data_IF_152050981253
#
_entry.id   IF_152050981253
#
_cell.length_a   1.000
_cell.length_b   1.000
_cell.length_c   1.000
_cell.angle_alpha   90.00
_cell.angle_beta   90.00
_cell.angle_gamma   90.00
#
_symmetry.space_group_name_H-M   'P 1'
#
loop_
_entity.id
_entity.type
_entity.pdbx_description
1 polymer ?
#
# COMPACT_ATOMS: atom_id res chain seq x y z
N UNK A 1 19.54 12.54 46.91
CA UNK A 1 19.74 11.67 45.87
C UNK A 1 18.27 10.52 45.65
N UNK A 2 18.16 10.24 46.67
CA UNK A 2 17.20 9.07 47.03
C UNK A 2 15.46 9.65 46.67
N UNK A 3 15.21 10.89 47.55
CA UNK A 3 13.82 11.47 47.40
C UNK A 3 13.60 11.78 45.60
N UNK A 4 14.92 12.31 45.22
CA UNK A 4 14.58 12.99 43.48
C UNK A 4 14.36 11.41 42.52
N UNK A 5 14.89 10.21 43.46
CA UNK A 5 14.61 9.02 42.65
C UNK A 5 12.92 8.45 42.87
N UNK A 6 12.42 8.50 44.23
CA UNK A 6 11.15 8.72 44.56
C UNK A 6 10.40 9.73 43.83
N UNK A 7 10.66 10.36 43.31
CA UNK A 7 9.56 11.69 42.72
C UNK A 7 9.51 11.02 41.10
N UNK A 8 10.96 10.58 40.78
CA UNK A 8 11.00 10.25 39.84
C UNK A 8 9.80 9.01 39.02
N UNK A 9 10.05 7.62 39.96
CA UNK A 9 8.84 7.01 40.35
C UNK A 9 7.76 7.33 40.34
N UNK A 10 7.65 7.95 41.36
CA UNK A 10 5.80 8.28 41.06
C UNK A 10 5.78 8.93 40.12
N UNK A 11 6.31 9.97 39.15
CA UNK A 11 6.07 10.70 37.87
C UNK A 11 5.54 9.66 36.90
N UNK A 12 6.43 8.28 36.85
CA UNK A 12 6.57 7.23 35.89
C UNK A 12 5.14 6.54 35.90
N UNK A 13 4.71 6.43 37.74
CA UNK A 13 3.83 5.43 38.32
C UNK A 13 2.31 6.25 37.57
N UNK A 14 2.36 7.83 37.73
CA UNK A 14 1.24 8.61 37.61
C UNK A 14 0.98 8.60 36.02
N UNK A 15 1.94 8.19 35.25
CA UNK A 15 2.39 8.69 33.31
C UNK A 15 1.29 7.04 32.79
N UNK A 16 2.30 6.34 33.39
CA UNK A 16 1.53 4.56 33.53
C UNK A 16 -0.11 4.29 33.67
N UNK A 17 -0.18 4.99 35.05
CA UNK A 17 -1.94 4.73 35.20
C UNK A 17 -2.85 5.76 34.45
N UNK A 18 -2.19 6.41 34.23
CA UNK A 18 -3.33 7.51 32.93
C UNK A 18 -3.20 6.20 32.11
N UNK A 19 -2.14 6.59 31.37
CA UNK A 19 -2.08 5.23 30.37
C UNK A 19 -2.90 4.33 29.96
N UNK A 20 -2.37 3.46 31.05
CA UNK A 20 -3.61 2.13 31.27
C UNK A 20 -5.11 3.03 31.54
N UNK A 21 -5.16 3.56 32.08
CA UNK A 21 -6.82 4.61 31.90
C UNK A 21 -7.08 4.48 31.02
N UNK A 22 -6.75 5.30 29.97
CA UNK A 22 -7.16 5.60 28.97
C UNK A 22 -7.79 4.64 27.68
N UNK A 23 -6.64 3.78 28.10
CA UNK A 23 -6.61 2.70 27.14
C UNK A 23 -7.57 1.50 27.23
N UNK A 24 -8.54 1.91 28.88
CA UNK A 24 -9.38 1.12 29.40
C UNK A 24 -10.40 1.32 28.80
N UNK A 25 -10.50 2.83 28.73
CA UNK A 25 -12.30 3.84 28.43
C UNK A 25 -11.98 3.63 27.01
N UNK A 26 -10.99 3.61 26.41
CA UNK A 26 -11.16 3.58 24.95
C UNK A 26 -11.78 2.45 24.17
N UNK A 27 -11.34 0.81 24.72
CA UNK A 27 -11.60 -0.37 24.86
C UNK A 27 -13.12 -0.45 25.24
N UNK A 28 -13.79 0.03 26.14
CA UNK A 28 -14.76 0.16 26.76
C UNK A 28 -15.74 0.98 25.74
N UNK A 29 -15.65 2.12 25.19
CA UNK A 29 -16.64 2.96 24.03
C UNK A 29 -15.72 2.29 22.88
N UNK A 30 -15.23 1.65 22.01
CA UNK A 30 -15.29 0.57 21.60
C UNK A 30 -16.24 -0.41 21.33
N UNK A 31 -16.21 -1.21 22.42
CA UNK A 31 -17.13 -2.20 22.54
C UNK A 31 -18.65 -2.08 23.03
N UNK A 32 -19.07 -0.53 23.35
CA UNK A 32 -19.77 -0.14 23.52
C UNK A 32 -20.88 0.34 21.93
N UNK A 33 -19.90 1.32 20.97
CA UNK A 33 -20.25 2.08 20.32
C UNK A 33 -20.09 0.97 18.55
N UNK A 34 -19.70 -0.37 18.89
CA UNK A 34 -19.49 -0.86 17.42
C UNK A 34 -20.50 -1.68 17.47
N UNK A 35 -21.62 -2.33 18.61
CA UNK A 35 -22.96 -3.09 17.45
C UNK A 35 -23.75 -2.22 17.17
N UNK A 36 -23.51 -0.88 17.76
CA UNK A 36 -24.22 0.57 17.44
C UNK A 36 -24.05 0.63 15.59
N UNK A 37 -22.97 1.28 15.63
CA UNK A 37 -22.40 0.86 14.27
C UNK A 37 -22.69 0.24 13.29
N UNK A 38 -22.53 -1.31 13.92
CA UNK A 38 -22.75 -2.47 12.75
C UNK A 38 -24.45 -2.08 12.48
N UNK A 39 -25.46 -2.19 13.53
CA UNK A 39 -26.19 -2.12 13.24
C UNK A 39 -27.32 -1.29 12.38
N UNK A 40 -26.73 0.08 12.40
CA UNK A 40 -26.83 1.06 11.97
C UNK A 40 -26.78 1.02 10.06
N UNK A 41 -25.60 0.50 10.01
CA UNK A 41 -24.78 -0.19 9.13
C UNK A 41 -24.85 -0.99 8.18
N UNK A 42 -26.17 -2.27 8.72
CA UNK A 42 -27.31 -3.05 8.06
C UNK A 42 -28.11 -2.59 7.67
N UNK A 43 -28.64 -1.94 7.68
CA UNK A 43 -29.98 -0.66 7.49
C UNK A 43 -29.48 -0.34 5.89
N UNK A 44 -29.71 -0.73 4.95
CA UNK A 44 -29.27 -0.50 3.90
C UNK A 44 -29.76 0.53 2.98
N UNK A 45 -30.60 1.73 3.50
CA UNK A 45 -31.34 2.41 2.51
C UNK A 45 -32.03 3.56 3.21
N UNK A 46 -32.03 3.75 4.94
CA UNK A 46 -32.28 4.72 5.48
C UNK A 46 -31.15 5.99 5.24
N UNK A 47 -31.62 7.53 4.75
CA UNK A 47 -30.67 8.64 4.99
C UNK A 47 -30.48 8.97 6.51
N UNK A 48 -31.81 8.59 7.25
CA UNK A 48 -31.81 8.93 8.89
C UNK A 48 -30.38 8.14 9.73
N UNK A 49 -30.80 6.47 9.09
CA UNK A 49 -29.91 5.76 10.23
C UNK A 49 -28.33 6.12 9.03
N UNK A 50 -28.13 6.49 7.95
CA UNK A 50 -26.69 7.31 7.91
C UNK A 50 -26.63 8.65 8.20
N UNK A 51 -26.70 9.33 8.48
CA UNK A 51 -27.06 10.52 9.47
C UNK A 51 -26.88 9.79 11.05
N UNK A 52 -27.22 9.35 11.25
CA UNK A 52 -27.58 8.72 12.87
C UNK A 52 -25.80 7.71 12.87
N UNK A 53 -25.55 7.35 11.80
CA UNK A 53 -24.01 6.41 11.72
C UNK A 53 -22.77 7.69 11.46
N UNK A 54 -22.88 8.56 10.78
CA UNK A 54 -22.02 9.73 10.72
C UNK A 54 -21.75 10.49 12.12
N UNK A 55 -22.88 10.39 12.95
CA UNK A 55 -22.88 11.75 13.67
C UNK A 55 -22.29 9.93 15.29
N UNK A 56 -22.54 8.93 15.20
CA UNK A 56 -21.65 8.35 15.97
C UNK A 56 -20.26 7.94 15.93
N UNK A 57 -19.86 8.06 14.50
CA UNK A 57 -18.58 7.57 14.24
C UNK A 57 -17.99 9.12 14.87
N UNK A 58 -18.51 10.57 14.37
CA UNK A 58 -17.97 12.08 14.38
C UNK A 58 -18.17 11.59 16.37
N UNK A 59 -19.11 11.46 16.88
CA UNK A 59 -18.88 11.27 18.58
C UNK A 59 -17.60 10.33 19.23
N UNK A 60 -17.90 8.77 18.62
CA UNK A 60 -16.44 8.16 19.11
C UNK A 60 -15.38 9.05 18.62
N UNK A 61 -15.18 9.34 17.11
CA UNK A 61 -13.79 10.35 17.21
C UNK A 61 -13.70 11.28 18.25
N UNK A 62 -14.65 12.27 18.94
CA UNK A 62 -13.92 13.09 19.39
C UNK A 62 -13.68 12.69 20.32
N UNK A 63 -14.71 11.64 21.37
CA UNK A 63 -14.03 10.79 22.58
C UNK A 63 -12.56 10.22 22.37
N UNK A 64 -12.57 9.44 21.33
CA UNK A 64 -11.06 9.35 21.50
C UNK A 64 -10.20 9.85 20.88
N UNK A 65 -10.13 11.10 20.15
CA UNK A 65 -8.51 12.27 20.37
C UNK A 65 -8.60 12.86 21.51
N UNK A 66 -9.27 13.21 22.47
CA UNK A 66 -9.65 13.87 23.88
C UNK A 66 -8.53 12.42 24.69
N UNK A 67 -8.69 11.18 24.57
CA UNK A 67 -7.38 10.14 24.79
C UNK A 67 -6.17 10.04 24.39
N UNK A 68 -5.86 11.19 23.27
CA UNK A 68 -4.77 10.72 21.70
C UNK A 68 -3.45 10.72 22.69
N UNK A 69 -3.52 11.71 23.48
CA UNK A 69 -2.61 12.41 24.69
C UNK A 69 -1.29 11.16 25.11
N UNK A 70 -2.25 9.70 25.01
CA UNK A 70 -1.62 8.97 25.65
C UNK A 70 -1.06 7.33 24.65
N UNK A 71 -0.12 7.70 24.01
CA UNK A 71 0.44 6.84 23.13
C UNK A 71 -0.79 5.57 22.14
N UNK A 72 -1.74 6.31 21.89
CA UNK A 72 -2.62 5.51 21.47
C UNK A 72 -2.32 5.81 19.83
N UNK A 73 -2.61 4.87 18.27
CA UNK A 73 -2.81 5.01 17.05
C UNK A 73 -4.56 4.92 17.24
N UNK A 74 -5.07 5.27 17.09
CA UNK A 74 -6.44 4.72 16.28
C UNK A 74 -6.60 4.40 14.46
N UNK A 75 -7.10 3.36 14.80
CA UNK A 75 -7.42 2.87 13.29
C UNK A 75 -8.81 2.41 13.56
N UNK A 76 -10.15 3.41 13.06
CA UNK A 76 -11.04 2.71 12.43
C UNK A 76 -10.94 1.88 11.84
N UNK A 77 -10.31 1.66 10.65
CA UNK A 77 -9.89 0.65 10.50
C UNK A 77 -9.94 -1.08 10.90
N UNK A 78 -9.98 -0.77 12.42
CA UNK A 78 -10.00 -2.63 13.20
C UNK A 78 -11.62 -2.24 14.17
N UNK A 79 -12.86 -1.29 13.84
CA UNK A 79 -13.43 -0.98 13.85
C UNK A 79 -14.86 -1.73 12.73
N UNK A 80 -14.61 -1.36 11.58
CA UNK A 80 -15.15 -1.78 10.39
C UNK A 80 -14.44 -2.10 9.30
N UNK A 81 -13.59 -3.35 8.66
CA UNK A 81 -13.29 -3.15 7.55
C UNK A 81 -13.95 -4.46 6.88
N UNK A 82 -13.72 -5.72 7.96
CA UNK A 82 -13.99 -6.91 6.88
C UNK A 82 -15.48 -7.14 6.70
N UNK A 83 -16.17 -6.61 7.99
CA UNK A 83 -17.80 -6.52 7.95
C UNK A 83 -18.53 -5.65 6.49
N UNK A 84 -17.67 -4.51 6.57
CA UNK A 84 -17.68 -3.49 5.16
C UNK A 84 -17.54 -3.86 4.19
N UNK A 85 -16.57 -4.37 4.08
CA UNK A 85 -15.93 -4.92 2.61
C UNK A 85 -16.57 -6.26 1.97
N UNK A 86 -17.43 -7.35 2.82
CA UNK A 86 -18.47 -7.89 2.89
C UNK A 86 -19.41 -7.43 2.62
N UNK A 87 -20.01 -6.60 3.52
CA UNK A 87 -21.17 -5.96 2.46
C UNK A 87 -20.93 -5.07 1.22
N UNK A 88 -20.10 -4.32 1.16
CA UNK A 88 -20.11 -3.40 0.12
C UNK A 88 -19.83 -4.81 -1.05
N UNK A 89 -19.62 -5.52 -0.65
CA UNK A 89 -19.07 -6.88 -1.92
C UNK A 89 -20.28 -7.89 -2.34
N UNK A 90 -21.53 -7.54 -1.19
CA UNK A 90 -22.74 -8.13 -1.21
C UNK A 90 -23.47 -7.44 -2.18
N UNK A 91 -23.44 -6.09 -1.69
CA UNK A 91 -24.55 -4.78 -2.42
C UNK A 91 -23.37 -4.11 -2.58
N UNK A 92 -22.95 -4.46 -3.74
CA UNK A 92 -22.32 -2.92 -4.36
C UNK A 92 -23.11 -1.83 -4.79
N UNK A 93 -24.17 -1.82 -5.65
CA UNK A 93 -25.31 -0.87 -5.62
C UNK A 93 -25.66 -0.21 -4.37
N UNK A 94 -25.53 -0.03 -3.11
CA UNK A 94 -25.73 0.60 -2.06
C UNK A 94 -24.79 1.69 -1.96
N UNK A 95 -25.12 3.14 -2.84
CA UNK A 95 -24.78 4.00 -2.15
C UNK A 95 -24.46 4.45 -0.63
N UNK A 96 -25.06 4.30 -0.22
CA UNK A 96 -24.92 4.57 1.77
C UNK A 96 -23.72 3.66 2.04
N UNK A 97 -24.29 2.63 1.74
CA UNK A 97 -23.59 1.72 2.13
C UNK A 97 -21.89 2.02 2.29
N UNK A 98 -21.57 2.57 0.50
CA UNK A 98 -20.16 2.68 -0.12
C UNK A 98 -19.93 4.10 0.88
N UNK A 99 -20.91 5.45 1.17
CA UNK A 99 -20.22 6.73 1.64
C UNK A 99 -20.19 6.16 3.19
N UNK A 100 -21.13 5.49 4.00
CA UNK A 100 -20.37 5.17 5.28
C UNK A 100 -18.87 5.12 5.50
N UNK A 101 -18.81 3.93 4.48
CA UNK A 101 -17.33 3.48 4.58
C UNK A 101 -16.25 4.10 4.09
N UNK A 102 -16.73 5.12 2.62
CA UNK A 102 -15.58 6.14 2.76
C UNK A 102 -14.94 7.02 4.07
N UNK A 103 -16.22 6.97 4.63
CA UNK A 103 -16.23 8.20 5.90
C UNK A 103 -15.43 7.60 7.47
N UNK A 104 -15.54 6.13 7.24
CA UNK A 104 -14.49 5.47 8.21
C UNK A 104 -13.30 5.29 7.07
N UNK A 105 -12.76 5.32 6.13
CA UNK A 105 -11.59 5.28 5.50
C UNK A 105 -10.89 6.86 5.91
N UNK A 106 -11.92 7.90 5.27
CA UNK A 106 -11.75 9.02 6.11
C UNK A 106 -10.78 9.40 7.48
N UNK A 107 -11.41 8.64 8.13
CA UNK A 107 -11.38 9.01 9.83
C UNK A 107 -10.22 8.11 10.11
N UNK A 108 -9.70 7.41 9.21
CA UNK A 108 -8.34 6.16 9.95
C UNK A 108 -7.05 6.96 9.55
N UNK A 109 -5.81 6.36 10.36
CA UNK A 109 -4.76 6.86 10.04
C UNK A 109 -4.00 6.49 9.59
N UNK A 110 -4.14 4.82 9.24
CA UNK A 110 -3.83 3.58 8.40
C UNK A 110 -4.49 2.87 8.61
N UNK A 111 -4.09 1.74 7.31
CA UNK A 111 -4.67 0.52 7.02
C UNK A 111 -3.02 -0.59 6.88
N UNK A 112 -4.13 -1.70 7.64
CA UNK A 112 -3.19 -2.79 7.58
C UNK A 112 -3.46 -3.40 5.97
N UNK A 113 -1.92 -4.20 5.67
CA UNK A 113 -2.20 -4.85 4.15
C UNK A 113 -3.23 -5.80 3.38
N UNK A 114 -4.13 -6.36 5.16
CA UNK A 114 -5.09 -6.97 5.19
C UNK A 114 -6.11 -6.31 4.40
N UNK A 115 -6.72 -5.01 5.23
CA UNK A 115 -7.71 -4.98 4.37
C UNK A 115 -7.73 -4.77 3.05
N UNK A 116 -6.35 -4.01 2.83
CA UNK A 116 -6.41 -3.34 1.20
C UNK A 116 -6.82 -4.70 0.71
N UNK A 117 -6.03 -6.05 1.07
CA UNK A 117 -6.12 -7.27 0.19
C UNK A 117 -7.33 -7.47 0.02
N UNK A 118 -8.34 -7.15 0.61
CA UNK A 118 -9.72 -7.44 0.79
C UNK A 118 -10.33 -6.86 0.28
N UNK A 119 -9.62 -5.21 -0.42
CA UNK A 119 -10.39 -4.62 -1.14
C UNK A 119 -9.95 -4.56 -2.67
N UNK A 120 -8.84 -4.78 -2.91
CA UNK A 120 -8.36 -5.37 -4.25
C UNK A 120 -9.14 -6.46 -4.58
N UNK A 121 -8.98 -7.53 -3.98
CA UNK A 121 -10.02 -9.22 -4.10
C UNK A 121 -11.29 -8.85 -4.92
N UNK A 122 -12.34 -7.73 -4.15
CA UNK A 122 -13.76 -7.06 -4.48
C UNK A 122 -13.68 -6.44 -5.76
N UNK A 123 -12.15 -5.67 -6.02
CA UNK A 123 -12.22 -4.98 -7.40
C UNK A 123 -11.37 -6.13 -8.07
N UNK A 124 -10.83 -7.04 -8.26
CA UNK A 124 -10.39 -7.89 -9.16
C UNK A 124 -12.10 -8.73 -9.82
N UNK A 125 -13.03 -9.07 -9.07
CA UNK A 125 -14.28 -9.35 -9.09
C UNK A 125 -15.21 -8.47 -9.58
N UNK A 126 -15.27 -6.95 -9.07
CA UNK A 126 -15.97 -6.16 -9.82
C UNK A 126 -15.14 -5.10 -10.65
N UNK A 127 -14.28 -5.46 -11.41
CA UNK A 127 -13.14 -3.41 -12.03
C UNK A 127 -13.92 -2.59 -12.14
N UNK A 128 -14.93 -3.04 -12.64
CA UNK A 128 -15.85 -1.67 -12.95
C UNK A 128 -16.15 -0.64 -11.80
N UNK A 129 -16.16 -1.65 -10.25
CA UNK A 129 -16.85 -0.63 -9.14
C UNK A 129 -16.04 0.56 -9.27
N UNK A 130 -16.55 1.78 -9.72
CA UNK A 130 -15.65 2.79 -9.38
C UNK A 130 -15.58 3.62 -7.73
N UNK A 131 -16.95 2.69 -6.94
CA UNK A 131 -17.12 3.41 -5.79
C UNK A 131 -15.67 2.57 -4.85
N UNK A 132 -15.38 1.03 -5.46
CA UNK A 132 -14.46 0.07 -4.86
C UNK A 132 -13.20 0.90 -5.41
N UNK A 133 -13.35 1.38 -6.07
CA UNK A 133 -11.45 2.11 -6.55
C UNK A 133 -11.65 3.52 -5.83
N UNK A 134 -12.37 4.55 -5.86
CA UNK A 134 -12.10 5.55 -4.66
C UNK A 134 -12.05 5.07 -3.65
N UNK A 135 -12.47 3.88 -2.91
CA UNK A 135 -12.20 3.54 -1.91
C UNK A 135 -10.88 3.17 -1.50
N UNK A 136 -10.28 1.99 -2.15
CA UNK A 136 -9.03 1.66 -2.74
C UNK A 136 -7.65 2.69 -2.49
N UNK A 137 -8.49 3.70 -3.24
CA UNK A 137 -7.17 5.07 -3.48
C UNK A 137 -7.07 5.60 -2.26
N UNK A 138 -8.53 6.02 -1.78
CA UNK A 138 -8.09 7.13 -0.79
C UNK A 138 -7.59 5.99 0.76
N UNK A 139 -7.63 4.80 0.73
CA UNK A 139 -7.26 3.75 1.65
C UNK A 139 -5.22 3.89 1.58
N UNK A 140 -4.88 3.49 0.32
CA UNK A 140 -3.77 3.76 0.00
C UNK A 140 -2.52 5.10 -0.22
N UNK A 141 -3.74 6.10 -0.14
CA UNK A 141 -3.26 6.86 -0.46
C UNK A 141 -3.01 7.67 0.94
N UNK A 142 -3.38 7.17 2.11
CA UNK A 142 -3.09 6.63 3.95
C UNK A 142 -2.00 6.08 4.35
N UNK A 143 -1.43 5.04 3.51
CA UNK A 143 -0.62 4.08 3.85
C UNK A 143 0.95 4.93 3.34
N UNK A 144 1.90 4.98 4.68
CA UNK A 144 2.96 5.28 4.57
C UNK A 144 4.22 4.20 3.74
N UNK A 145 4.01 2.93 3.50
CA UNK A 145 4.53 1.79 3.38
C UNK A 145 3.17 0.56 2.85
N UNK A 146 3.85 -0.23 1.65
CA UNK A 146 2.84 -1.36 1.65
C UNK A 146 4.43 -2.44 1.62
N UNK A 147 3.65 -3.86 1.68
CA UNK A 147 5.18 -5.37 1.93
C UNK A 147 4.02 -6.13 1.77
N UNK A 148 2.95 -6.21 1.28
CA UNK A 148 1.98 -7.20 0.96
C UNK A 148 2.49 -8.14 -0.16
N UNK A 149 2.61 -9.28 -0.11
CA UNK A 149 3.16 -10.31 -1.12
C UNK A 149 1.49 -10.74 -2.10
N UNK A 150 0.41 -11.18 -1.49
CA UNK A 150 -0.72 -11.17 -2.05
C UNK A 150 -1.07 -9.62 -2.76
N UNK A 151 -1.03 -8.83 -2.20
CA UNK A 151 -1.88 -7.34 -2.86
C UNK A 151 -1.21 -6.95 -4.01
N UNK A 152 0.30 -7.02 -3.81
CA UNK A 152 0.87 -6.53 -5.43
C UNK A 152 0.79 -7.90 -6.16
N UNK A 153 1.14 -9.30 -6.24
CA UNK A 153 0.46 -10.13 -6.93
C UNK A 153 -1.33 -9.88 -7.50
N UNK A 154 -2.15 -9.81 -6.96
CA UNK A 154 -3.74 -9.56 -7.72
C UNK A 154 -3.70 -8.02 -8.27
N UNK A 155 -2.33 -7.05 -7.97
CA UNK A 155 -2.85 -6.19 -8.46
C UNK A 155 -2.18 -5.91 -10.00
N UNK A 156 -0.92 -7.27 -10.12
CA UNK A 156 -0.45 -7.19 -11.23
C UNK A 156 -1.02 -8.21 -11.76
N UNK A 157 -1.72 -9.27 -11.46
CA UNK A 157 -3.04 -10.17 -12.28
C UNK A 157 -3.91 -9.20 -13.00
N UNK A 158 -4.49 -8.37 -12.21
CA UNK A 158 -5.30 -7.22 -13.08
C UNK A 158 -4.75 -6.73 -14.07
N UNK A 159 -3.77 -6.40 -13.78
CA UNK A 159 -2.89 -5.56 -15.38
C UNK A 159 -2.60 -6.97 -16.69
N UNK A 160 -2.60 -7.84 -16.20
CA UNK A 160 -2.37 -8.99 -17.37
C UNK A 160 -4.05 -9.61 -17.43
N UNK A 161 -4.60 -9.82 -17.08
CA UNK A 161 -6.19 -10.30 -17.41
C UNK A 161 -7.13 -9.40 -18.33
N UNK A 162 -7.20 -7.82 -17.48
CA UNK A 162 -7.85 -7.26 -18.15
C UNK A 162 -7.95 -5.56 -17.52
N UNK A 163 -6.38 -5.10 -18.66
CA UNK A 163 -6.00 -3.83 -17.49
C UNK A 163 -6.74 -2.57 -18.20
N UNK A 164 -7.24 -1.47 -17.12
CA UNK A 164 -7.78 -0.67 -17.23
C UNK A 164 -6.85 0.70 -16.80
N UNK A 165 -7.80 1.68 -17.01
CA UNK A 165 -6.87 3.00 -16.32
C UNK A 165 -7.18 2.77 -14.95
N UNK A 166 -8.06 2.57 -14.91
CA UNK A 166 -8.02 2.37 -12.86
C UNK A 166 -7.10 1.42 -12.11
N UNK A 167 -6.70 0.18 -12.68
CA UNK A 167 -6.03 -1.12 -12.41
C UNK A 167 -4.80 -0.50 -12.48
N UNK A 168 -4.58 0.38 -13.62
CA UNK A 168 -3.05 0.97 -13.84
C UNK A 168 -3.05 2.17 -12.68
N UNK A 169 -4.29 2.91 -12.28
CA UNK A 169 -4.15 3.96 -11.22
C UNK A 169 -3.39 3.07 -9.99
N UNK A 170 -4.50 1.80 -9.59
CA UNK A 170 -4.25 1.58 -8.73
C UNK A 170 -2.60 0.97 -7.95
N UNK A 171 -2.10 -0.10 -9.25
CA UNK A 171 -0.86 -0.49 -9.26
C UNK A 171 0.25 0.68 -9.21
N UNK A 172 0.14 1.57 -9.89
CA UNK A 172 1.08 3.09 -9.61
C UNK A 172 0.78 3.70 -8.46
N UNK A 173 -0.10 3.85 -7.59
CA UNK A 173 -0.05 4.35 -6.36
C UNK A 173 0.30 3.54 -5.34
N UNK A 174 0.08 1.95 -5.43
CA UNK A 174 0.81 1.03 -5.06
C UNK A 174 2.33 0.55 -4.64
N UNK A 175 2.79 1.07 -5.97
CA UNK A 175 4.16 0.60 -6.19
C UNK A 175 4.51 1.84 -5.34
N UNK A 176 4.38 3.32 -5.65
CA UNK A 176 4.66 4.57 -4.88
C UNK A 176 5.05 4.19 -3.32
N UNK A 177 4.32 3.08 -2.89
CA UNK A 177 4.45 2.80 -1.52
C UNK A 177 4.80 1.66 -1.08
N UNK A 178 5.94 1.06 -2.01
CA UNK A 178 5.97 -0.08 -1.91
C UNK A 178 7.61 -0.44 -1.24
N UNK A 179 7.60 -1.13 0.15
CA UNK A 179 9.02 -1.40 1.36
C UNK A 179 8.87 -2.79 1.47
N UNK A 180 10.14 -3.14 1.26
CA UNK A 180 10.75 -4.69 1.73
C UNK A 180 9.97 -5.66 1.18
N UNK A 181 9.39 -5.64 -0.13
CA UNK A 181 9.03 -6.37 -1.01
C UNK A 181 9.61 -7.97 -0.94
N UNK A 182 9.05 -8.95 -1.02
CA UNK A 182 9.48 -10.30 -0.88
C UNK A 182 9.95 -10.47 -2.23
N UNK A 183 10.92 -11.72 -2.53
CA UNK A 183 11.46 -11.96 -3.47
C UNK A 183 10.68 -13.14 -4.56
N UNK A 184 9.51 -13.42 -4.24
CA UNK A 184 8.53 -14.29 -4.82
C UNK A 184 7.83 -13.24 -5.73
N UNK A 185 7.87 -11.70 -5.54
CA UNK A 185 7.10 -10.94 -6.43
C UNK A 185 8.43 -10.96 -8.00
N UNK A 186 9.23 -11.19 -7.67
CA UNK A 186 10.39 -10.90 -9.08
C UNK A 186 9.43 -11.46 -10.18
N UNK A 187 9.22 -12.64 -10.41
CA UNK A 187 8.66 -13.10 -11.60
C UNK A 187 7.33 -12.48 -12.47
N UNK A 188 6.27 -12.01 -11.15
CA UNK A 188 4.85 -10.82 -11.43
C UNK A 188 5.62 -10.48 -12.08
N UNK A 189 6.90 -9.31 -11.72
CA UNK A 189 7.28 -8.03 -12.31
C UNK A 189 7.78 -8.08 -13.47
N UNK A 190 8.34 -9.53 -13.46
CA UNK A 190 9.32 -9.42 -15.06
C UNK A 190 7.69 -9.80 -16.32
N UNK A 191 7.13 -10.59 -15.42
CA UNK A 191 5.68 -10.64 -16.37
C UNK A 191 4.99 -9.53 -16.93
N UNK A 192 4.60 -8.58 -16.15
CA UNK A 192 4.33 -7.66 -15.83
C UNK A 192 5.31 -6.42 -16.75
N UNK A 193 6.45 -6.28 -16.68
CA UNK A 193 7.07 -5.61 -17.60
C UNK A 193 7.35 -5.80 -18.99
N UNK A 194 7.07 -7.45 -19.59
CA UNK A 194 6.86 -7.88 -20.77
C UNK A 194 5.42 -7.79 -20.91
N UNK A 195 4.43 -7.12 -20.72
CA UNK A 195 3.47 -6.92 -21.34
C UNK A 195 3.49 -5.53 -22.17
N UNK A 196 4.12 -4.71 -21.61
CA UNK A 196 4.77 -3.21 -22.97
C UNK A 196 5.88 -3.36 -22.10
N UNK A 197 6.88 -3.60 -23.09
CA UNK A 197 8.15 -3.67 -22.26
C UNK A 197 8.79 -2.46 -22.87
N UNK A 198 8.43 -1.53 -24.11
CA UNK A 198 8.97 -0.25 -24.23
C UNK A 198 8.20 0.97 -23.55
N UNK A 199 6.77 0.53 -23.07
CA UNK A 199 6.38 1.34 -22.16
C UNK A 199 7.09 2.12 -20.99
N UNK A 200 7.29 3.63 -21.02
CA UNK A 200 8.04 4.01 -20.27
C UNK A 200 7.83 3.77 -18.32
N UNK A 201 6.29 3.61 -17.91
CA UNK A 201 5.49 4.00 -17.06
C UNK A 201 5.45 2.73 -16.54
N UNK A 202 5.06 1.60 -17.55
CA UNK A 202 5.46 0.15 -16.69
C UNK A 202 6.80 -0.03 -16.22
N UNK A 203 7.73 0.30 -17.30
CA UNK A 203 9.55 -0.03 -16.64
C UNK A 203 9.61 1.27 -15.14
N UNK A 204 8.74 2.43 -15.32
CA UNK A 204 9.06 2.77 -13.75
C UNK A 204 8.43 2.08 -12.67
N UNK A 205 7.28 1.69 -13.07
CA UNK A 205 6.55 1.09 -12.00
C UNK A 205 7.48 -0.02 -11.46
N UNK A 206 7.77 -1.10 -12.27
CA UNK A 206 8.68 -2.28 -12.27
C UNK A 206 10.27 -2.15 -11.25
N UNK A 207 10.72 -0.70 -11.85
CA UNK A 207 11.62 -0.22 -10.91
C UNK A 207 11.42 0.71 -9.49
N UNK A 208 10.39 0.90 -9.74
CA UNK A 208 9.72 1.36 -8.26
C UNK A 208 9.65 0.15 -7.02
N UNK A 209 9.11 -1.11 -7.78
CA UNK A 209 8.62 -2.32 -6.91
C UNK A 209 9.81 -2.95 -6.52
N UNK A 210 10.90 -3.45 -7.78
CA UNK A 210 12.24 -4.23 -7.88
C UNK A 210 13.59 -3.48 -7.06
N UNK A 211 13.48 -2.12 -6.86
CA UNK A 211 14.13 -1.37 -5.96
C UNK A 211 13.97 -1.67 -4.51
N UNK A 212 12.69 -2.20 -3.89
CA UNK A 212 12.26 -2.50 -2.82
C UNK A 212 12.48 -3.50 -2.68
N UNK A 213 12.48 -4.49 -3.20
CA UNK A 213 12.60 -6.04 -3.06
C UNK A 213 13.52 -6.51 -2.25
N UNK A 214 13.45 -7.42 -1.00
CA UNK A 214 14.46 -7.30 0.30
C UNK A 214 15.45 -8.55 -0.79
N UNK A 215 16.38 -8.34 -0.06
CA UNK A 215 17.82 -9.11 -0.53
C UNK A 215 17.81 -9.85 -1.77
N UNK A 216 17.47 -9.28 -2.70
CA UNK A 216 18.06 -9.92 -4.03
C UNK A 216 19.56 -10.39 -4.40
N UNK A 217 19.54 -11.53 -4.69
CA UNK A 217 20.79 -12.37 -4.85
C UNK A 217 21.07 -11.47 -5.99
N UNK A 218 22.59 -11.77 -6.48
CA UNK A 218 23.26 -11.51 -7.47
C UNK A 218 22.59 -11.63 -8.89
N UNK A 219 22.51 -12.76 -8.84
CA UNK A 219 21.86 -13.81 -10.22
C UNK A 219 20.78 -13.15 -10.74
N UNK A 220 19.79 -12.82 -9.64
CA UNK A 220 18.41 -12.43 -9.94
C UNK A 220 18.48 -10.99 -10.44
N UNK A 221 19.45 -9.82 -9.87
CA UNK A 221 19.73 -8.48 -10.23
C UNK A 221 20.37 -9.51 -11.64
N UNK A 222 21.61 -9.87 -11.83
CA UNK A 222 21.91 -10.15 -13.37
C UNK A 222 20.79 -10.74 -14.33
N UNK A 223 19.50 -11.41 -13.93
CA UNK A 223 18.81 -11.73 -14.99
C UNK A 223 17.68 -10.70 -14.98
N UNK A 224 17.70 -9.70 -14.25
CA UNK A 224 16.58 -8.00 -14.38
C UNK A 224 17.37 -7.40 -15.18
N UNK A 225 19.05 -6.94 -15.15
CA UNK A 225 19.93 -6.53 -15.81
C UNK A 225 19.92 -6.85 -17.52
N UNK A 226 19.70 -8.24 -17.63
CA UNK A 226 19.93 -9.20 -19.04
C UNK A 226 18.47 -9.22 -19.94
N UNK A 227 17.39 -8.99 -18.53
CA UNK A 227 16.35 -8.84 -19.66
C UNK A 227 16.18 -7.59 -19.98
N UNK A 228 16.40 -6.23 -19.53
CA UNK A 228 16.45 -4.72 -19.84
C UNK A 228 17.19 -4.60 -21.21
N UNK A 229 18.03 -5.27 -21.25
CA UNK A 229 19.53 -5.47 -22.62
C UNK A 229 18.17 -6.37 -23.83
N UNK A 230 17.95 -7.42 -23.40
CA UNK A 230 16.94 -8.10 -24.35
C UNK A 230 16.25 -7.12 -24.69
N UNK A 231 15.45 -6.15 -24.16
CA UNK A 231 14.17 -5.54 -24.75
C UNK A 231 15.02 -4.51 -25.26
N UNK A 232 15.96 -4.08 -25.05
CA UNK A 232 16.84 -3.05 -25.93
C UNK A 232 16.99 -3.82 -27.17
N UNK A 233 17.84 -5.06 -27.61
CA UNK A 233 17.87 -5.85 -28.51
C UNK A 233 16.54 -6.01 -29.60
N UNK A 234 15.81 -6.23 -28.76
CA UNK A 234 14.23 -6.35 -29.48
C UNK A 234 13.90 -5.07 -29.42
N UNK A 235 14.57 -3.84 -29.22
CA UNK A 235 13.93 -2.35 -29.65
C UNK A 235 15.17 -1.19 -30.01
N UNK A 236 15.82 -1.38 -30.84
CA UNK A 236 17.87 -0.91 -30.49
C UNK A 236 17.29 0.67 -31.02
N UNK A 237 16.11 1.26 -31.69
CA UNK A 237 16.01 2.77 -31.94
C UNK A 237 14.94 3.36 -30.89
N UNK A 238 14.82 2.57 -30.26
CA UNK A 238 14.34 3.09 -28.64
C UNK A 238 15.09 3.95 -27.29
N UNK A 239 14.76 4.97 -27.46
CA UNK A 239 15.01 5.96 -26.65
C UNK A 239 15.04 5.63 -24.89
N UNK A 240 13.62 5.03 -25.01
CA UNK A 240 12.99 4.57 -23.88
C UNK A 240 13.53 3.12 -23.30
N UNK A 241 13.86 2.43 -23.93
CA UNK A 241 14.51 1.52 -24.03
C UNK A 241 15.94 1.37 -23.48
N UNK A 242 16.88 2.22 -24.20
CA UNK A 242 18.17 2.74 -23.90
C UNK A 242 18.15 3.08 -22.42
N UNK A 243 17.24 4.13 -21.83
CA UNK A 243 16.94 4.58 -20.80
C UNK A 243 16.82 3.41 -19.63
N UNK A 244 15.71 3.00 -20.12
CA UNK A 244 15.79 1.75 -19.05
C UNK A 244 16.83 0.54 -18.86
N UNK A 245 17.48 0.11 -20.02
CA UNK A 245 19.18 -0.06 -19.26
C UNK A 245 20.05 0.77 -18.61
N UNK A 246 20.06 1.62 -18.90
CA UNK A 246 20.80 2.62 -18.16
C UNK A 246 20.19 2.61 -16.46
N UNK A 247 19.12 2.75 -16.14
CA UNK A 247 18.55 2.60 -15.15
C UNK A 247 18.58 1.44 -14.40
N UNK A 248 18.49 0.21 -15.04
CA UNK A 248 18.24 -0.90 -14.54
C UNK A 248 20.42 -1.13 -14.19
N UNK A 249 20.84 -1.10 -15.36
CA UNK A 249 22.46 -1.17 -15.02
C UNK A 249 22.83 -0.72 -13.53
N UNK A 250 22.61 0.52 -13.43
CA UNK A 250 23.12 1.64 -12.70
C UNK A 250 22.78 1.09 -11.41
N UNK A 251 21.08 0.51 -11.35
CA UNK A 251 20.86 -0.28 -9.85
C UNK A 251 21.64 -1.34 -9.78
N UNK A 252 21.75 -2.28 -10.85
CA UNK A 252 22.32 -3.51 -10.32
C UNK A 252 23.86 -3.34 -10.01
N UNK A 253 24.59 -2.77 -10.44
CA UNK A 253 25.84 -2.57 -10.21
C UNK A 253 26.29 -1.81 -9.14
N UNK A 254 25.20 -0.77 -8.76
CA UNK A 254 25.10 0.23 -7.58
C UNK A 254 25.33 -1.13 -6.19
N UNK A 255 24.06 -2.30 -6.77
CA UNK A 255 23.59 -3.06 -5.57
C UNK A 255 25.24 -4.01 -4.89
N UNK A 256 26.01 -4.27 -6.21
CA UNK A 256 27.09 -4.51 -5.95
C UNK A 256 28.34 -3.73 -5.15
N UNK A 257 27.97 -2.50 -5.22
CA UNK A 257 29.39 -1.52 -4.79
C UNK A 257 29.02 -1.00 -3.29
N UNK A 258 30.54 -1.13 -2.26
CA UNK A 258 30.21 -0.27 -1.15
C UNK A 258 29.73 1.27 -1.44
N UNK A 259 28.44 1.27 -0.51
CA UNK A 259 27.89 2.89 -0.70
C UNK A 259 27.30 3.19 -1.49
N UNK A 260 26.91 1.98 -2.36
CA UNK A 260 25.94 2.07 -3.88
C UNK A 260 26.49 3.53 -4.91
N UNK A 261 27.46 3.56 -4.69
CA UNK A 261 28.47 4.59 -5.85
C UNK A 261 29.26 3.47 -6.96
N UNK A 262 28.22 3.91 -8.25
CA UNK A 262 29.29 3.02 -9.74
C UNK A 262 30.77 3.89 -9.47
N UNK A 263 31.27 3.41 -10.39
CA UNK A 263 32.42 3.47 -10.84
C UNK A 263 32.08 3.85 -12.36
N UNK A 264 33.76 4.55 -12.73
CA UNK A 264 33.66 5.29 -14.31
C UNK A 264 33.91 3.50 -15.15
N UNK A 265 34.25 2.48 -14.18
CA UNK A 265 34.64 1.17 -15.16
C UNK A 265 32.84 0.53 -15.47
N UNK A 266 31.78 0.99 -14.65
CA UNK A 266 30.57 0.56 -14.53
C UNK A 266 29.50 0.62 -15.21
N UNK A 267 30.20 1.99 -15.38
CA UNK A 267 29.03 3.02 -16.50
C UNK A 267 29.67 2.68 -17.83
N UNK A 268 31.05 2.69 -18.04
CA UNK A 268 31.73 1.93 -19.36
C UNK A 268 31.39 0.63 -19.98
N UNK A 269 31.09 0.24 -18.78
CA UNK A 269 30.39 -1.81 -19.09
C UNK A 269 28.86 -1.51 -19.70
N UNK A 270 28.47 -0.32 -19.02
CA UNK A 270 26.53 -0.37 -19.18
C UNK A 270 26.69 0.33 -20.67
N UNK A 271 27.60 0.97 -21.07
CA UNK A 271 27.76 1.65 -22.49
C UNK A 271 28.42 0.63 -23.31
N UNK A 272 29.21 -0.43 -23.17
CA UNK A 272 29.60 -1.42 -24.22
C UNK A 272 28.85 -2.24 -24.10
N UNK A 273 27.88 -2.51 -23.14
CA UNK A 273 26.62 -3.24 -23.36
C UNK A 273 25.51 -2.95 -24.42
N UNK A 274 25.18 -1.64 -23.86
CA UNK A 274 24.55 -1.11 -24.88
C UNK A 274 24.78 -0.76 -26.44
N UNK A 275 25.94 -0.63 -26.67
CA UNK A 275 26.75 -0.48 -27.76
C UNK A 275 26.64 -1.85 -28.73
N UNK A 276 26.67 -2.99 -27.88
CA UNK A 276 26.88 -4.47 -28.44
C UNK A 276 25.03 -4.45 -29.15
N UNK A 277 24.26 -4.24 -28.46
CA UNK A 277 22.95 -5.04 -28.41
C UNK A 277 21.84 -3.87 -29.73
N UNK A 278 22.93 -2.64 -30.21
CA UNK A 278 22.02 -1.65 -30.76
C UNK A 278 23.00 -1.89 -32.08
N UNK A 279 24.15 -2.81 -32.66
CA UNK A 279 24.48 -2.69 -33.85
C UNK A 279 23.62 -3.92 -34.41
#
# INVERSE_FOLDING_TARGET
>A
MEYIFAIIILIILLALLNYYRGRSVVKFEKEKMLPILDSLYRNSNSREKHQQFIQTLGALDAKIKKYKGEGYSYTPGKLMTEKLLKHTSQKPQDMLAHERFLEVIKRAESFSDLMLEGMVKHLAAYPQDQLAHQRFMTAVGKCQYLSSNYLFKELLEQEKVKPTSDSYERLAISASKAHLLPTDLINPFIDYLNTNPINSDVQRIFMQCITHIMLLPESERERIYNRALDILEDNPASSTAKQFVLTVGRWHFGKSRKGGKLSIYDEQRIQNDIFARVQ
#
